data_IF_563605843842
#
_entry.id   IF_563605843842
#
_cell.length_a   1.000
_cell.length_b   1.000
_cell.length_c   1.000
_cell.angle_alpha   90.00
_cell.angle_beta   90.00
_cell.angle_gamma   90.00
#
_symmetry.space_group_name_H-M   'P 1'
#
loop_
_entity.id
_entity.type
_entity.pdbx_description
1 polymer ?
#
# COMPACT_ATOMS: atom_id res chain seq x y z
N UNK A 1 28.59 19.58 -50.93
CA UNK A 1 28.00 18.34 -51.10
C UNK A 1 28.20 17.64 -49.52
N UNK A 2 29.74 17.45 -49.30
CA UNK A 2 29.91 16.51 -48.17
C UNK A 2 29.55 17.20 -46.94
N UNK A 3 29.58 18.64 -46.55
CA UNK A 3 29.29 18.83 -45.73
C UNK A 3 28.19 19.51 -45.18
N UNK A 4 26.84 19.53 -46.40
CA UNK A 4 26.08 19.43 -45.62
C UNK A 4 25.03 18.05 -45.14
N UNK A 5 25.60 17.07 -45.48
CA UNK A 5 25.77 15.65 -45.13
C UNK A 5 25.62 15.32 -43.49
N UNK A 6 26.88 15.60 -43.51
CA UNK A 6 27.42 15.89 -42.42
C UNK A 6 26.96 16.88 -40.95
N UNK A 7 26.45 17.68 -41.75
CA UNK A 7 25.53 18.35 -40.52
C UNK A 7 24.16 18.18 -40.49
N UNK A 8 23.39 17.25 -41.56
CA UNK A 8 22.28 17.06 -41.37
C UNK A 8 22.29 15.68 -40.76
N UNK A 9 23.34 14.54 -40.79
CA UNK A 9 23.51 13.60 -39.98
C UNK A 9 23.96 14.32 -38.62
N UNK A 10 24.63 15.05 -38.31
CA UNK A 10 25.13 15.58 -37.01
C UNK A 10 23.36 16.69 -36.31
N UNK A 11 22.46 16.98 -36.81
CA UNK A 11 21.31 17.01 -36.94
C UNK A 11 20.06 15.96 -36.22
N UNK A 12 19.97 15.04 -37.05
CA UNK A 12 19.18 13.71 -36.79
C UNK A 12 19.63 13.06 -35.73
N UNK A 13 21.45 13.41 -35.49
CA UNK A 13 21.51 12.57 -34.22
C UNK A 13 21.16 13.46 -32.60
N UNK A 14 21.48 14.32 -33.10
CA UNK A 14 20.96 15.27 -31.79
C UNK A 14 19.55 15.21 -31.80
N UNK A 15 18.24 15.60 -32.29
CA UNK A 15 17.07 15.30 -32.67
C UNK A 15 16.86 13.87 -32.02
N UNK A 16 17.44 13.07 -32.24
CA UNK A 16 17.36 11.40 -31.51
C UNK A 16 18.15 11.55 -30.29
N UNK A 17 18.62 12.85 -29.88
CA UNK A 17 19.22 12.57 -28.51
C UNK A 17 18.02 12.97 -27.72
N UNK A 18 17.41 14.10 -27.86
CA UNK A 18 16.29 14.85 -27.53
C UNK A 18 14.87 14.00 -27.42
N UNK A 19 14.91 12.89 -27.82
CA UNK A 19 13.36 11.76 -27.21
C UNK A 19 13.49 10.95 -26.20
N UNK A 20 14.50 10.98 -25.53
CA UNK A 20 14.95 10.46 -23.89
C UNK A 20 14.14 10.88 -23.01
N UNK A 21 13.39 11.88 -23.11
CA UNK A 21 13.12 13.16 -22.12
C UNK A 21 11.79 12.35 -21.59
N UNK A 22 11.60 11.29 -21.12
CA UNK A 22 10.03 10.72 -21.28
C UNK A 22 9.69 10.24 -20.00
N UNK A 23 8.28 10.60 -18.95
CA UNK A 23 8.07 9.78 -17.53
C UNK A 23 8.29 8.66 -18.14
N UNK A 24 9.10 7.60 -17.38
CA UNK A 24 8.71 6.27 -16.98
C UNK A 24 7.81 5.68 -15.81
N UNK A 25 7.25 4.63 -16.07
CA UNK A 25 6.34 4.32 -15.51
C UNK A 25 6.63 2.23 -14.82
N UNK A 26 6.74 1.80 -13.66
CA UNK A 26 7.58 1.03 -13.62
C UNK A 26 6.30 0.44 -11.93
N UNK A 27 5.46 -1.13 -12.54
CA UNK A 27 5.02 -1.71 -11.72
C UNK A 27 5.35 -3.11 -10.65
N UNK A 28 4.91 -3.17 -9.73
CA UNK A 28 4.59 -4.51 -8.68
C UNK A 28 3.37 -4.86 -7.93
N UNK A 29 3.31 -6.42 -8.67
CA UNK A 29 1.89 -6.81 -7.98
C UNK A 29 2.70 -7.09 -7.10
N UNK A 30 2.32 -7.53 -5.58
CA UNK A 30 2.20 -8.54 -4.67
C UNK A 30 1.40 -8.93 -3.88
N UNK A 31 1.31 -10.21 -3.49
CA UNK A 31 0.18 -10.85 -2.35
C UNK A 31 0.58 -10.75 -1.13
N UNK A 32 -0.12 -9.97 -0.27
CA UNK A 32 0.09 -9.88 1.19
C UNK A 32 -0.51 -10.99 1.73
N UNK A 33 -0.34 -11.44 2.91
CA UNK A 33 -0.80 -12.64 3.50
C UNK A 33 -0.95 -12.66 5.04
N UNK A 34 -2.09 -12.38 5.57
CA UNK A 34 -1.74 -12.22 7.43
C UNK A 34 -2.31 -13.61 7.94
N UNK A 35 -1.81 -13.87 8.61
CA UNK A 35 -2.21 -15.11 9.33
C UNK A 35 -2.04 -15.07 11.04
N UNK A 36 -2.88 -14.96 11.08
CA UNK A 36 -3.34 -14.41 13.05
C UNK A 36 -3.59 -16.41 13.74
N UNK A 37 -2.79 -16.69 14.63
CA UNK A 37 -2.88 -17.51 15.50
C UNK A 37 -4.41 -17.26 16.32
N UNK A 38 -5.08 -18.61 16.39
CA UNK A 38 -6.39 -18.43 16.97
C UNK A 38 -6.44 -19.26 18.43
N UNK A 39 -7.41 -19.50 19.27
CA UNK A 39 -7.26 -21.19 19.88
C UNK A 39 -7.89 -22.14 19.26
N UNK A 40 -8.86 -22.20 17.88
CA UNK A 40 -8.82 -22.82 17.01
C UNK A 40 -8.09 -23.28 15.96
N UNK A 41 -6.66 -23.08 15.92
CA UNK A 41 -6.06 -22.69 15.04
C UNK A 41 -5.80 -21.48 14.04
N UNK A 42 -4.83 -21.58 13.20
CA UNK A 42 -4.48 -20.72 12.19
C UNK A 42 -5.60 -19.79 11.28
N UNK A 43 -6.00 -19.01 11.18
CA UNK A 43 -6.74 -18.26 10.66
C UNK A 43 -5.78 -17.47 9.35
N UNK A 44 -5.99 -17.08 8.30
CA UNK A 44 -5.41 -16.47 7.17
C UNK A 44 -6.32 -15.42 6.45
N UNK A 45 -5.99 -14.56 6.28
CA UNK A 45 -6.70 -13.32 4.79
C UNK A 45 -5.59 -12.88 3.98
N UNK A 46 -6.03 -12.94 2.40
CA UNK A 46 -4.79 -12.44 1.61
C UNK A 46 -5.69 -11.18 0.25
N UNK A 47 -4.56 -10.16 0.07
CA UNK A 47 -5.30 -9.42 -1.07
C UNK A 47 -3.65 -9.36 -1.95
N UNK A 48 -3.96 -9.01 -2.99
CA UNK A 48 -2.69 -8.33 -3.92
C UNK A 48 -3.08 -7.19 -4.35
N UNK A 49 -2.07 -6.44 -3.63
CA UNK A 49 -1.58 -4.85 -4.27
C UNK A 49 -1.03 -4.50 -5.42
N UNK A 50 -0.66 -3.27 -6.11
CA UNK A 50 -0.24 -2.66 -7.47
C UNK A 50 0.55 -1.79 -6.71
N UNK A 51 1.88 -1.12 -6.86
CA UNK A 51 2.57 0.00 -6.53
C UNK A 51 3.10 0.10 -7.99
N UNK A 52 3.15 1.24 -8.42
CA UNK A 52 3.08 1.71 -9.61
C UNK A 52 4.24 3.16 -9.55
N UNK A 53 5.11 2.64 -9.53
CA UNK A 53 6.14 3.95 -9.70
C UNK A 53 6.47 4.58 -10.85
N UNK A 54 6.08 6.40 -11.14
CA UNK A 54 6.29 7.11 -11.74
C UNK A 54 7.31 7.77 -11.71
N UNK A 55 8.37 7.91 -13.10
CA UNK A 55 9.15 8.68 -12.35
C UNK A 55 9.09 9.90 -13.45
N UNK A 56 9.16 11.20 -13.19
CA UNK A 56 9.90 11.78 -14.22
C UNK A 56 10.96 12.32 -15.14
N UNK A 57 11.28 13.06 -16.15
CA UNK A 57 12.51 12.82 -16.92
C UNK A 57 13.22 13.37 -16.30
N UNK A 58 14.69 13.05 -16.27
CA UNK A 58 15.97 13.22 -15.28
C UNK A 58 15.86 15.19 -15.16
N UNK A 59 15.66 15.58 -16.05
CA UNK A 59 15.93 16.99 -16.05
C UNK A 59 14.87 17.81 -15.30
N UNK A 60 13.76 17.26 -15.40
CA UNK A 60 12.77 17.48 -14.39
C UNK A 60 13.11 17.56 -12.93
N UNK A 61 13.39 16.63 -12.55
CA UNK A 61 13.91 16.33 -11.00
C UNK A 61 15.47 17.10 -11.08
N UNK A 62 16.45 16.87 -11.74
CA UNK A 62 17.20 17.87 -11.59
C UNK A 62 17.11 19.73 -11.65
N UNK A 63 15.66 20.12 -11.92
CA UNK A 63 15.51 21.09 -11.81
C UNK A 63 15.05 21.63 -10.11
N UNK A 64 14.71 20.37 -9.37
CA UNK A 64 13.63 19.99 -8.50
C UNK A 64 12.26 20.56 -8.78
N UNK A 65 11.81 20.14 -10.10
CA UNK A 65 10.42 20.68 -10.62
C UNK A 65 9.07 19.17 -10.33
N UNK A 66 10.21 18.32 -10.29
CA UNK A 66 9.20 17.35 -10.48
C UNK A 66 10.20 15.84 -9.46
N UNK A 67 9.47 15.11 -8.60
CA UNK A 67 9.44 14.26 -8.01
C UNK A 67 8.94 12.77 -8.15
N UNK A 68 9.56 11.55 -8.01
CA UNK A 68 9.25 10.43 -8.04
C UNK A 68 7.77 10.11 -7.51
N UNK A 69 6.74 9.81 -8.07
CA UNK A 69 5.38 9.42 -7.35
C UNK A 69 5.28 7.83 -6.92
N UNK A 70 4.84 7.27 -6.34
CA UNK A 70 4.46 6.04 -5.67
C UNK A 70 2.60 6.22 -5.71
N UNK A 71 2.49 5.24 -6.31
CA UNK A 71 0.92 4.67 -6.27
C UNK A 71 0.61 3.72 -5.84
N UNK A 72 -0.39 3.79 -4.74
CA UNK A 72 -0.65 2.13 -4.52
C UNK A 72 -2.07 1.77 -4.85
N UNK A 73 -2.08 0.83 -5.87
CA UNK A 73 -3.37 -0.01 -5.55
C UNK A 73 -4.15 -1.02 -5.45
N UNK A 74 -5.48 -1.36 -4.55
CA UNK A 74 -5.88 -2.34 -4.25
C UNK A 74 -6.49 -2.13 -2.88
N UNK A 75 -6.78 -3.79 -2.10
CA UNK A 75 -7.58 -3.61 -0.97
C UNK A 75 -6.92 -3.75 0.56
N UNK A 76 -7.67 -3.67 1.25
CA UNK A 76 -6.80 -4.33 3.04
C UNK A 76 -6.92 -5.55 2.55
N UNK A 77 -6.07 -6.40 3.73
CA UNK A 77 -5.74 -7.58 3.54
C UNK A 77 -7.16 -7.84 4.75
N UNK A 78 -8.51 -8.66 4.04
CA UNK A 78 -9.07 -9.08 5.62
C UNK A 78 -9.45 -10.32 6.01
N UNK A 79 -8.90 -10.30 7.36
CA UNK A 79 -9.19 -11.89 8.00
C UNK A 79 -10.32 -12.23 8.96
N UNK A 80 -11.04 -13.05 8.55
CA UNK A 80 -12.39 -13.70 8.97
C UNK A 80 -11.95 -14.50 10.74
N UNK A 81 -12.15 -14.32 11.64
CA UNK A 81 -11.82 -14.60 12.95
C UNK A 81 -12.92 -15.69 13.61
N UNK A 82 -12.53 -16.11 14.22
CA UNK A 82 -13.68 -17.11 14.89
C UNK A 82 -14.96 -15.76 15.61
N UNK A 83 -16.49 -16.18 15.74
CA UNK A 83 -17.31 -15.69 15.97
C UNK A 83 -18.21 -14.48 14.77
N UNK A 84 -17.47 -14.33 13.92
CA UNK A 84 -17.74 -13.28 12.89
C UNK A 84 -16.84 -12.27 12.92
N UNK A 85 -16.16 -11.87 13.71
CA UNK A 85 -14.87 -10.71 13.89
C UNK A 85 -13.95 -10.80 13.01
N UNK A 86 -13.62 -9.54 12.76
CA UNK A 86 -12.57 -9.32 11.08
C UNK A 86 -11.20 -8.30 11.73
N UNK A 87 -10.23 -8.89 11.07
CA UNK A 87 -9.18 -8.14 11.36
C UNK A 87 -8.77 -7.16 9.52
N UNK A 88 -8.32 -6.20 9.95
CA UNK A 88 -8.09 -5.31 8.50
C UNK A 88 -6.62 -5.49 8.49
N UNK A 89 -5.88 -5.26 7.55
CA UNK A 89 -4.30 -4.57 7.59
C UNK A 89 -4.63 -3.62 6.50
N UNK A 90 -4.70 -3.18 6.78
CA UNK A 90 -4.88 -1.56 5.67
C UNK A 90 -3.24 -0.90 5.54
N UNK A 91 -2.97 -0.49 4.51
CA UNK A 91 -1.98 0.43 3.79
C UNK A 91 -1.11 1.37 4.62
N UNK A 92 -1.73 2.33 5.48
CA UNK A 92 -0.56 3.17 6.86
C UNK A 92 0.13 2.34 7.42
N UNK A 93 1.21 2.49 7.59
CA UNK A 93 2.34 2.72 8.96
C UNK A 93 1.84 3.69 9.47
N UNK A 94 2.51 4.18 10.82
CA UNK A 94 2.54 4.85 11.60
C UNK A 94 3.39 6.43 11.38
N UNK A 95 3.26 6.34 9.76
CA UNK A 95 3.42 7.97 9.40
C UNK A 95 3.04 8.34 8.76
N UNK A 96 2.82 9.70 9.27
CA UNK A 96 2.10 10.35 8.43
C UNK A 96 2.20 11.65 6.89
N UNK A 97 2.94 10.36 6.46
CA UNK A 97 3.31 10.47 5.20
C UNK A 97 2.52 9.08 3.90
N UNK A 98 1.12 9.08 3.57
CA UNK A 98 1.50 8.03 2.51
C UNK A 98 1.76 7.72 1.48
N UNK A 99 2.86 8.80 1.00
CA UNK A 99 3.84 7.95 0.25
C UNK A 99 4.92 7.09 0.71
N UNK A 100 5.31 7.24 2.17
CA UNK A 100 6.47 6.71 2.61
C UNK A 100 5.89 4.96 2.41
N UNK A 101 5.14 4.59 3.06
CA UNK A 101 5.03 2.71 3.25
C UNK A 101 5.41 2.78 1.72
N UNK A 102 4.21 3.02 0.46
CA UNK A 102 4.43 2.71 -0.42
C UNK A 102 5.64 2.37 -1.09
N UNK A 103 5.76 3.50 -0.69
CA UNK A 103 7.74 3.88 -1.28
C UNK A 103 8.82 2.90 -1.00
N UNK A 104 8.55 2.59 0.56
CA UNK A 104 9.40 1.67 1.52
C UNK A 104 8.92 0.05 1.08
N UNK A 105 8.17 0.00 0.47
CA UNK A 105 7.57 -1.38 0.23
C UNK A 105 8.18 -1.48 -1.35
N UNK A 106 8.21 -0.40 -2.09
CA UNK A 106 8.66 -0.78 -3.88
C UNK A 106 10.34 -0.78 -3.40
N UNK A 107 10.77 -0.08 -2.28
CA UNK A 107 12.34 -0.25 -1.91
C UNK A 107 12.72 -1.62 -1.56
N UNK A 108 11.80 -2.56 -0.74
CA UNK A 108 11.74 -3.68 0.17
C UNK A 108 12.02 -4.81 -1.16
N UNK A 109 10.98 -4.39 -2.24
CA UNK A 109 11.57 -5.39 -3.66
C UNK A 109 12.51 -5.14 -4.29
N UNK A 110 12.90 -4.15 -4.19
CA UNK A 110 13.81 -3.93 -4.88
C UNK A 110 14.95 -4.02 -4.19
N UNK A 111 15.24 -4.12 -3.07
CA UNK A 111 16.55 -5.17 -2.29
C UNK A 111 16.77 -6.39 -2.54
N UNK A 112 15.72 -6.69 -2.02
CA UNK A 112 15.38 -8.59 -1.93
C UNK A 112 15.09 -8.82 -3.52
N UNK A 113 15.10 -8.14 -4.53
CA UNK A 113 15.24 -8.94 -5.92
C UNK A 113 13.68 -8.47 -6.49
N UNK A 114 13.71 -8.40 -7.43
CA UNK A 114 12.80 -8.54 -8.62
C UNK A 114 12.28 -10.22 -8.78
N UNK A 115 11.62 -10.70 -8.74
CA UNK A 115 11.17 -12.20 -9.18
C UNK A 115 11.72 -12.70 -8.21
N UNK A 116 11.80 -12.64 -6.54
CA UNK A 116 12.19 -13.60 -5.86
C UNK A 116 10.73 -14.56 -5.66
N UNK A 117 10.98 -15.28 -5.61
CA UNK A 117 9.41 -16.68 -5.92
C UNK A 117 8.85 -17.01 -4.32
N UNK A 118 9.70 -16.32 -3.61
CA UNK A 118 9.78 -16.94 -2.15
C UNK A 118 9.15 -15.66 -1.12
N UNK A 119 8.26 -15.55 -0.09
CA UNK A 119 7.90 -14.76 0.71
C UNK A 119 8.72 -13.99 1.45
N UNK A 120 8.73 -12.93 1.52
CA UNK A 120 9.47 -12.31 2.17
C UNK A 120 8.56 -11.79 3.92
N UNK A 121 8.80 -12.65 4.97
CA UNK A 121 8.23 -12.57 6.34
C UNK A 121 8.06 -10.69 6.44
N UNK A 122 7.23 -9.89 6.64
CA UNK A 122 7.49 -8.55 7.01
C UNK A 122 6.93 -8.40 9.08
N UNK A 123 6.57 -9.64 9.46
CA UNK A 123 6.13 -9.73 10.94
C UNK A 123 6.55 -10.98 11.65
N UNK A 124 7.27 -10.99 12.22
CA UNK A 124 8.23 -11.71 13.35
C UNK A 124 9.05 -13.50 12.62
N UNK A 125 9.82 -13.70 12.80
CA UNK A 125 10.95 -14.29 12.84
C UNK A 125 10.73 -14.01 11.18
N UNK A 126 11.67 -12.80 10.30
CA UNK A 126 11.73 -12.75 9.34
C UNK A 126 13.04 -13.47 9.01
N UNK A 127 13.49 -14.01 7.65
CA UNK A 127 14.79 -14.14 7.52
C UNK A 127 15.69 -12.92 7.15
N UNK A 128 15.05 -12.14 6.49
CA UNK A 128 15.25 -10.73 5.66
C UNK A 128 15.34 -9.42 6.22
N UNK A 129 14.30 -9.85 7.30
CA UNK A 129 14.01 -8.33 8.45
C UNK A 129 14.61 -8.34 9.41
N UNK A 130 15.13 -7.53 9.73
CA UNK A 130 15.14 -6.89 11.59
C UNK A 130 13.86 -6.45 11.88
N UNK A 131 14.15 -6.92 13.67
CA UNK A 131 12.71 -5.78 14.13
C UNK A 131 12.63 -4.72 14.22
N UNK A 132 13.50 -4.22 14.21
CA UNK A 132 13.49 -2.95 13.87
C UNK A 132 13.43 -2.29 12.71
N UNK A 133 13.15 -3.02 11.45
CA UNK A 133 12.28 -2.34 10.39
C UNK A 133 11.03 -2.78 10.46
N UNK A 134 10.19 -3.27 10.69
CA UNK A 134 9.07 -3.75 11.26
C UNK A 134 8.30 -2.94 10.84
N UNK A 135 8.29 -1.21 11.82
CA UNK A 135 7.30 -0.12 12.02
C UNK A 135 7.42 0.44 10.59
N UNK A 136 8.58 -0.01 9.83
CA UNK A 136 8.64 1.04 8.37
C UNK A 136 7.70 0.07 6.91
N UNK A 137 7.35 -1.62 7.71
CA UNK A 137 6.81 -2.12 6.71
C UNK A 137 5.25 -2.88 7.03
N UNK A 138 4.98 -2.12 8.30
CA UNK A 138 4.18 -3.14 9.41
C UNK A 138 2.68 -2.21 8.48
N UNK A 139 1.60 -3.09 7.83
CA UNK A 139 0.16 -2.99 7.58
C UNK A 139 -0.23 -2.05 9.28
N UNK A 140 -0.92 -1.14 9.57
CA UNK A 140 -1.96 -1.17 11.24
C UNK A 140 -3.23 -2.27 10.50
N UNK A 141 -2.95 -2.31 12.17
CA UNK A 141 -4.29 -3.74 11.67
C UNK A 141 -5.73 -3.06 13.10
N UNK A 142 -6.31 -3.26 12.13
CA UNK A 142 -7.90 -2.90 12.42
C UNK A 142 -9.06 -3.41 12.69
N UNK A 143 -9.61 -3.54 13.35
CA UNK A 143 -11.29 -4.31 13.47
C UNK A 143 -12.21 -3.36 14.03
N UNK A 144 -13.39 -3.29 13.92
CA UNK A 144 -14.57 -2.69 13.75
C UNK A 144 -15.32 -3.31 15.14
N UNK A 145 -15.87 -2.20 16.22
CA UNK A 145 -16.73 -2.97 17.18
C UNK A 145 -17.97 -3.58 16.51
N UNK A 146 -18.60 -2.61 15.37
CA UNK A 146 -19.75 -2.75 14.25
C UNK A 146 -19.36 -2.68 13.11
N UNK A 147 -18.68 -3.88 12.31
CA UNK A 147 -18.93 -3.20 10.74
C UNK A 147 -19.56 -2.61 10.03
N UNK A 148 -21.00 -2.59 10.46
CA UNK A 148 -21.83 -1.87 9.54
C UNK A 148 -21.30 -0.61 10.41
N UNK A 149 -20.89 -0.24 11.34
CA UNK A 149 -20.51 1.76 11.33
C UNK A 149 -18.96 2.17 11.63
N UNK A 150 -18.55 2.54 10.82
CA UNK A 150 -17.04 2.90 10.51
C UNK A 150 -16.73 3.22 11.69
N UNK A 151 -17.44 4.20 12.68
CA UNK A 151 -16.76 4.90 13.40
C UNK A 151 -16.31 4.08 15.17
N UNK A 152 -16.68 2.81 14.84
CA UNK A 152 -16.40 1.46 15.92
C UNK A 152 -14.74 1.23 15.79
N UNK A 153 -14.16 1.86 14.37
CA UNK A 153 -13.06 1.30 13.58
C UNK A 153 -12.20 1.09 15.26
N UNK A 154 -10.99 0.27 15.35
CA UNK A 154 -10.36 0.30 16.25
C UNK A 154 -8.84 0.13 16.24
N UNK A 155 -7.80 0.61 16.30
CA UNK A 155 -6.32 -0.23 16.03
C UNK A 155 -5.75 -1.21 17.51
N UNK A 156 -5.88 -2.53 16.38
CA UNK A 156 -5.11 -3.56 17.03
C UNK A 156 -3.84 -3.82 17.32
N UNK A 157 -2.98 -3.45 18.33
CA UNK A 157 -1.41 -3.57 18.35
C UNK A 157 -0.92 -4.93 17.64
N UNK A 158 0.07 -5.14 16.76
CA UNK A 158 0.59 -6.41 16.31
C UNK A 158 0.50 -7.72 17.59
N UNK A 159 1.51 -7.06 18.78
CA UNK A 159 1.64 -7.80 19.89
C UNK A 159 0.45 -7.63 21.14
N UNK A 160 -0.93 -7.29 20.71
CA UNK A 160 -1.53 -6.86 21.72
C UNK A 160 -2.96 -7.98 21.08
N UNK A 161 -3.11 -8.93 20.18
CA UNK A 161 -4.11 -9.23 19.85
C UNK A 161 -5.17 -9.91 20.32
N UNK A 162 -4.80 -10.23 21.61
CA UNK A 162 -5.79 -11.21 22.68
C UNK A 162 -6.34 -9.95 23.77
N UNK A 163 -5.49 -8.69 23.58
CA UNK A 163 -6.29 -7.71 24.45
C UNK A 163 -7.38 -7.38 24.17
N UNK A 164 -7.68 -7.45 22.15
CA UNK A 164 -9.05 -7.06 21.64
C UNK A 164 -9.64 -8.39 21.37
N UNK A 165 -8.94 -9.59 21.36
CA UNK A 165 -9.78 -10.55 20.59
C UNK A 165 -10.25 -11.99 21.55
N UNK A 166 -9.43 -11.67 22.76
CA UNK A 166 -9.05 -12.40 24.34
C UNK A 166 -8.37 -13.67 24.05
N UNK A 167 -7.90 -14.40 25.09
CA UNK A 167 -6.84 -15.35 24.73
C UNK A 167 -6.73 -16.42 23.99
N UNK A 168 -5.40 -16.09 23.84
CA UNK A 168 -4.56 -17.53 22.61
C UNK A 168 -4.93 -16.71 20.89
N UNK A 169 -5.15 -14.97 20.94
CA UNK A 169 -4.74 -14.83 19.78
C UNK A 169 -3.76 -14.01 19.36
N UNK A 170 -2.86 -13.93 18.28
CA UNK A 170 -2.04 -13.76 18.11
C UNK A 170 -1.32 -13.35 16.64
N UNK A 171 -0.98 -12.10 16.40
CA UNK A 171 -0.09 -12.37 15.36
C UNK A 171 0.70 -13.01 14.84
N UNK A 172 0.24 -14.03 13.80
CA UNK A 172 1.40 -15.38 13.63
C UNK A 172 2.10 -14.88 12.71
N UNK A 173 2.09 -14.43 11.31
CA UNK A 173 2.77 -13.85 10.64
C UNK A 173 2.30 -13.06 9.66
N UNK A 174 2.98 -11.74 9.00
CA UNK A 174 2.59 -11.08 7.50
C UNK A 174 3.96 -11.65 6.42
N UNK A 175 3.54 -11.42 5.03
CA UNK A 175 4.31 -12.36 4.35
C UNK A 175 3.28 -11.46 2.73
N UNK A 176 4.40 -10.82 2.14
CA UNK A 176 4.56 -10.89 0.75
C UNK A 176 5.57 -10.54 -0.27
N UNK A 177 4.49 -11.17 -0.77
CA UNK A 177 5.41 -11.99 -2.39
C UNK A 177 4.93 -11.36 -3.88
N UNK A 178 5.69 -11.49 -4.52
CA UNK A 178 5.63 -10.74 -5.51
C UNK A 178 4.70 -11.73 -6.58
N UNK A 179 3.83 -10.91 -7.51
CA UNK A 179 2.57 -12.35 -7.91
C UNK A 179 2.25 -11.41 -9.31
N UNK A 180 2.00 -12.18 -10.44
CA UNK A 180 2.00 -11.43 -11.64
C UNK A 180 -0.15 -11.73 -11.14
N UNK A 181 -0.84 -12.25 -10.36
CA UNK A 181 -2.27 -12.12 -10.25
C UNK A 181 -2.82 -10.97 -9.85
N UNK A 182 -3.90 -10.86 -10.45
CA UNK A 182 -5.05 -9.51 -10.34
C UNK A 182 -4.61 -9.03 -9.37
N UNK A 183 -4.99 -7.56 -9.06
CA UNK A 183 -5.31 -6.74 -7.58
C UNK A 183 -6.75 -7.25 -7.44
N UNK A 184 -7.02 -7.30 -6.29
CA UNK A 184 -7.93 -7.98 -5.54
C UNK A 184 -9.30 -6.95 -5.64
N UNK A 185 -10.32 -7.87 -5.65
CA UNK A 185 -11.72 -6.61 -5.29
C UNK A 185 -12.89 -7.60 -3.90
N UNK A 186 -13.58 -7.00 -3.88
CA UNK A 186 -14.39 -7.24 -2.76
C UNK A 186 -14.59 -7.36 -1.53
N UNK A 187 -13.68 -6.05 -0.79
CA UNK A 187 -13.59 -5.50 0.40
C UNK A 187 -15.18 -5.11 0.90
N UNK A 188 -15.87 -4.76 0.04
CA UNK A 188 -17.50 -4.23 0.45
C UNK A 188 -18.40 -5.15 0.59
N UNK A 189 -17.75 -6.53 0.40
CA UNK A 189 -18.34 -7.53 1.20
C UNK A 189 -18.40 -7.58 2.81
N UNK A 190 -17.49 -7.19 2.92
CA UNK A 190 -17.41 -6.79 4.56
C UNK A 190 -17.54 -5.59 5.22
N UNK A 191 -17.29 -4.72 4.05
CA UNK A 191 -17.53 -3.09 4.56
C UNK A 191 -18.48 -2.33 3.92
N UNK A 192 -19.96 -2.78 3.97
CA UNK A 192 -20.63 -2.46 2.80
C UNK A 192 -21.09 -1.06 2.34
N UNK A 193 -21.06 0.00 3.21
CA UNK A 193 -20.40 1.21 3.42
C UNK A 193 -19.86 1.51 2.57
N UNK A 194 -19.04 0.86 2.20
CA UNK A 194 -17.67 1.46 1.05
C UNK A 194 -18.42 2.10 -0.20
N UNK A 195 -19.21 1.51 -0.61
CA UNK A 195 -20.04 1.96 -1.87
C UNK A 195 -20.84 3.31 -1.41
N UNK A 196 -21.41 3.88 -0.15
CA UNK A 196 -21.88 5.02 -0.53
C UNK A 196 -21.28 6.06 -0.11
N UNK A 197 -19.91 5.85 0.44
CA UNK A 197 -19.28 6.54 1.49
C UNK A 197 -18.58 7.60 0.49
N UNK A 198 -18.81 8.68 0.37
CA UNK A 198 -17.56 9.56 -0.28
C UNK A 198 -16.11 9.87 0.28
N UNK A 199 -15.59 10.14 -0.60
CA UNK A 199 -13.92 10.16 -0.68
C UNK A 199 -13.62 10.95 1.18
N UNK A 200 -12.92 10.71 1.92
CA UNK A 200 -12.70 11.28 3.66
C UNK A 200 -12.28 10.50 4.67
N UNK A 201 -12.29 10.87 5.48
CA UNK A 201 -12.14 10.15 6.82
C UNK A 201 -13.13 9.52 7.69
N UNK A 202 -12.90 8.01 8.24
CA UNK A 202 -14.01 7.44 8.22
C UNK A 202 -15.10 8.11 9.50
N UNK A 203 -14.65 9.32 10.57
CA UNK A 203 -15.31 10.16 11.41
C UNK A 203 -16.19 11.03 10.24
N UNK A 204 -16.26 10.99 8.83
CA UNK A 204 -16.65 11.70 8.38
C UNK A 204 -15.89 13.37 8.06
N UNK A 205 -14.80 13.72 8.82
CA UNK A 205 -14.22 14.81 8.31
C UNK A 205 -13.55 14.42 6.90
N UNK A 206 -13.27 15.97 6.47
CA UNK A 206 -12.60 15.59 5.10
C UNK A 206 -10.60 15.69 5.51
N UNK A 207 -10.21 16.42 6.34
CA UNK A 207 -8.88 15.78 6.28
C UNK A 207 -8.66 15.36 8.07
N UNK A 208 -7.35 14.37 7.98
CA UNK A 208 -7.02 14.27 9.08
C UNK A 208 -6.51 14.87 9.89
N UNK A 209 -6.91 14.62 11.78
CA UNK A 209 -6.62 15.36 12.64
C UNK A 209 -5.33 14.51 13.05
N UNK A 210 -4.37 15.80 12.53
CA UNK A 210 -2.78 15.17 13.26
C UNK A 210 -2.69 15.34 14.77
N UNK A 211 -3.44 16.25 15.41
CA UNK A 211 -3.30 15.95 17.13
C UNK A 211 -4.44 15.22 17.92
N UNK A 212 -5.31 14.25 17.17
CA UNK A 212 -5.91 13.09 17.79
C UNK A 212 -4.51 12.52 18.11
N UNK A 213 -5.11 12.07 19.71
CA UNK A 213 -4.15 10.74 20.53
C UNK A 213 -4.39 9.63 19.74
N UNK A 214 -5.78 9.52 19.27
CA UNK A 214 -6.27 8.37 18.89
C UNK A 214 -5.96 8.30 17.04
N UNK A 215 -4.85 7.03 16.69
CA UNK A 215 -4.91 6.88 14.94
C UNK A 215 -5.76 6.38 14.43
N UNK A 216 -7.10 6.12 14.95
CA UNK A 216 -8.55 5.98 14.34
C UNK A 216 -8.90 6.93 13.36
N UNK A 217 -8.83 8.30 14.51
CA UNK A 217 -9.41 9.48 14.09
C UNK A 217 -8.33 9.83 12.31
N UNK A 218 -7.55 8.94 12.39
CA UNK A 218 -6.56 9.33 10.62
C UNK A 218 -6.69 8.53 9.20
N UNK A 219 -7.73 7.34 9.99
CA UNK A 219 -7.80 6.43 8.88
C UNK A 219 -9.25 7.02 7.83
N UNK A 220 -8.81 6.73 6.54
CA UNK A 220 -9.57 7.41 5.17
C UNK A 220 -10.56 5.69 5.16
N UNK A 221 -11.40 6.67 4.18
CA UNK A 221 -11.87 4.84 3.02
C UNK A 221 -11.05 4.57 2.10
N UNK A 222 -9.97 5.47 1.70
CA UNK A 222 -8.35 5.16 0.85
C UNK A 222 -7.71 3.90 1.64
N UNK A 223 -7.52 3.68 2.86
CA UNK A 223 -6.34 2.89 3.70
C UNK A 223 -7.35 1.71 3.32
N UNK A 224 -7.98 1.54 3.16
CA UNK A 224 -8.99 0.21 3.20
C UNK A 224 -9.41 -0.04 1.64
N UNK A 225 -9.89 0.35 0.73
CA UNK A 225 -10.02 0.37 -0.89
C UNK A 225 -8.92 1.84 -1.64
N UNK A 226 -8.56 1.19 -2.37
CA UNK A 226 -8.32 2.75 -3.19
C UNK A 226 -9.14 2.49 -4.88
N UNK A 227 -9.86 1.19 -5.08
CA UNK A 227 -10.48 1.31 -6.12
C UNK A 227 -12.06 1.68 -5.92
N UNK A 228 -12.80 1.68 -5.38
CA UNK A 228 -14.33 1.99 -4.85
C UNK A 228 -14.55 3.21 -5.26
N UNK A 229 -13.98 4.22 -4.67
CA UNK A 229 -14.28 5.89 -4.48
C UNK A 229 -12.69 6.38 -5.44
N UNK A 230 -11.89 6.36 -5.96
CA UNK A 230 -10.98 6.85 -6.81
C UNK A 230 -11.55 8.13 -7.59
N UNK A 231 -11.39 9.17 -6.87
CA UNK A 231 -11.96 10.84 -7.51
C UNK A 231 -11.19 11.01 -9.19
N UNK A 232 -10.76 10.31 -9.20
CA UNK A 232 -9.31 11.05 -10.34
C UNK A 232 -8.60 12.38 -9.72
N UNK A 233 -8.72 12.24 -8.45
CA UNK A 233 -7.75 13.52 -8.38
C UNK A 233 -6.52 13.07 -8.94
N UNK A 234 -5.96 11.55 -8.80
CA UNK A 234 -4.59 11.52 -9.38
C UNK A 234 -4.56 11.52 -10.49
N UNK A 235 -5.19 11.11 -11.15
CA UNK A 235 -5.45 10.95 -13.21
C UNK A 235 -5.35 12.52 -13.11
N UNK A 236 -5.49 14.14 -12.85
CA UNK A 236 -6.06 14.77 -13.05
C UNK A 236 -4.15 15.82 -12.93
N UNK A 237 -3.08 15.01 -12.60
CA UNK A 237 -2.00 16.24 -12.18
C UNK A 237 -0.91 15.39 -13.53
N UNK A 238 -1.36 15.08 -14.52
CA UNK A 238 -0.58 14.91 -15.52
C UNK A 238 -1.40 16.05 -16.55
#
# INVERSE_FOLDING_TARGET
MKILKILAVSALVFFLSVTACGYSTDTIRYKMTVEVETPSGIRSGSTVRQITLVTPPNFACSLGESRPVWRLKGEAVTVELPDGRLLFAISQGEHLDPMQPTAQMSRLFDRYGRGAHKPISIWSNSRRLKASDYDKFMPMLVTFGDVNDPSTARLVEPDELDAEFGPGFKLHRITINQTNERVSEGIEEYLPWMLEAETGMLDGSQFPNYQAEKIYENISYSDFSTELNDSGFFERIF
#
